data_IF_772197888016
#
_entry.id   IF_772197888016
#
_cell.length_a   1.000
_cell.length_b   1.000
_cell.length_c   1.000
_cell.angle_alpha   90.00
_cell.angle_beta   90.00
_cell.angle_gamma   90.00
#
_symmetry.space_group_name_H-M   'P 1'
#
loop_
_entity.id
_entity.type
_entity.pdbx_description
1 polymer ?
#
# COMPACT_ATOMS: atom_id res chain seq x y z
N UNK A 1 24.16 -23.38 -15.02
CA UNK A 1 24.00 -22.28 -14.18
C UNK A 1 22.84 -23.20 -13.58
N UNK A 2 22.34 -23.70 -12.78
CA UNK A 2 21.48 -24.56 -11.83
C UNK A 2 20.76 -22.74 -10.93
N UNK A 3 19.87 -22.51 -11.76
CA UNK A 3 18.97 -21.74 -11.09
C UNK A 3 18.53 -22.24 -9.80
N UNK A 4 19.05 -21.67 -8.56
CA UNK A 4 17.98 -21.83 -7.23
C UNK A 4 16.99 -21.60 -7.05
N UNK A 5 16.09 -22.93 -6.71
CA UNK A 5 14.78 -22.55 -6.70
C UNK A 5 14.53 -21.94 -5.53
N UNK A 6 14.01 -20.82 -5.76
CA UNK A 6 13.28 -19.87 -4.82
C UNK A 6 12.57 -20.35 -3.43
N UNK A 7 12.84 -19.83 -2.42
CA UNK A 7 12.64 -20.69 -1.32
C UNK A 7 10.72 -20.09 -0.66
N UNK A 8 9.58 -20.76 -0.63
CA UNK A 8 8.55 -20.31 -0.31
C UNK A 8 7.97 -18.79 0.51
N UNK A 9 9.36 -18.68 0.81
CA UNK A 9 9.20 -17.04 1.40
C UNK A 9 9.53 -15.98 0.31
N UNK A 10 10.37 -16.50 -0.38
CA UNK A 10 10.88 -15.46 -1.38
C UNK A 10 9.95 -15.34 -2.34
N UNK A 11 9.18 -16.81 -2.92
CA UNK A 11 8.08 -16.61 -3.79
C UNK A 11 6.92 -15.81 -2.87
N UNK A 12 6.56 -16.03 -1.97
CA UNK A 12 5.77 -15.67 -1.37
C UNK A 12 5.22 -13.89 -1.46
N UNK A 13 6.70 -13.35 -0.96
CA UNK A 13 6.77 -11.88 -1.50
C UNK A 13 7.07 -11.70 -2.20
N UNK A 14 7.34 -12.15 -3.31
CA UNK A 14 7.57 -11.95 -4.83
C UNK A 14 5.98 -12.13 -5.40
N UNK A 15 5.57 -13.13 -5.03
CA UNK A 15 3.69 -12.68 -5.69
C UNK A 15 3.09 -12.22 -4.56
N UNK A 16 3.48 -11.15 -4.25
CA UNK A 16 2.75 -10.17 -3.65
C UNK A 16 3.36 -8.63 -3.90
N UNK A 17 4.22 -8.49 -4.02
CA UNK A 17 4.96 -7.43 -4.87
C UNK A 17 4.75 -7.55 -6.51
N UNK A 18 4.71 -8.83 -7.09
CA UNK A 18 4.29 -9.21 -8.53
C UNK A 18 2.78 -8.27 -8.30
N UNK A 19 1.36 -8.56 -7.63
CA UNK A 19 0.33 -8.28 -7.74
C UNK A 19 0.11 -7.00 -6.99
N UNK A 20 0.87 -6.35 -6.47
CA UNK A 20 0.97 -5.10 -6.28
C UNK A 20 1.47 -4.68 -7.67
N UNK A 21 2.30 -4.94 -8.44
CA UNK A 21 2.78 -4.34 -9.87
C UNK A 21 1.80 -3.82 -10.96
N UNK A 22 0.96 -5.29 -10.68
CA UNK A 22 -0.13 -5.59 -11.60
C UNK A 22 -1.06 -4.42 -11.46
N UNK A 23 -1.81 -4.40 -10.43
CA UNK A 23 -2.99 -3.44 -9.65
C UNK A 23 -2.19 -2.04 -10.16
N UNK A 24 -1.12 -1.53 -9.71
CA UNK A 24 -0.61 -0.13 -9.60
C UNK A 24 -0.47 -0.06 -11.71
N UNK A 25 -0.34 -0.75 -12.61
CA UNK A 25 -0.37 -0.60 -13.76
C UNK A 25 -2.19 0.05 -14.14
N UNK A 26 -3.62 -0.18 -13.48
CA UNK A 26 -4.73 0.56 -13.94
C UNK A 26 -4.72 2.02 -13.84
N UNK A 27 -4.66 2.08 -12.26
CA UNK A 27 -3.98 3.59 -12.67
C UNK A 27 -3.52 4.64 -13.47
N UNK A 28 -1.95 3.59 -13.95
CA UNK A 28 -1.59 4.44 -15.09
C UNK A 28 -1.82 4.39 -15.81
N UNK A 29 -2.48 3.16 -16.75
CA UNK A 29 -3.39 3.38 -18.14
C UNK A 29 -4.23 4.14 -17.62
N UNK A 30 -5.57 4.27 -16.87
CA UNK A 30 -6.48 5.24 -16.83
C UNK A 30 -6.25 6.71 -16.53
N UNK A 31 -4.99 6.92 -15.79
CA UNK A 31 -4.34 8.63 -15.86
C UNK A 31 -3.84 9.21 -17.58
N UNK A 32 -3.21 7.74 -18.62
CA UNK A 32 -2.62 8.31 -19.86
C UNK A 32 -4.01 7.72 -20.64
N UNK A 33 -4.38 7.45 -20.46
CA UNK A 33 -5.95 6.61 -21.55
C UNK A 33 -7.07 8.08 -21.22
N UNK A 34 -7.49 8.39 -20.09
CA UNK A 34 -8.50 9.32 -19.79
C UNK A 34 -8.67 10.62 -21.08
N UNK A 35 -9.97 10.43 -21.62
CA UNK A 35 -10.02 11.88 -22.56
C UNK A 35 -11.56 12.89 -21.60
N UNK A 36 -11.12 13.69 -21.10
CA UNK A 36 -11.54 14.48 -20.29
C UNK A 36 -11.70 15.90 -21.36
N UNK A 37 -13.11 16.16 -21.56
CA UNK A 37 -12.92 17.07 -22.37
C UNK A 37 -14.56 18.30 -22.19
N UNK A 38 -14.40 19.09 -22.45
CA UNK A 38 -15.19 20.53 -22.28
C UNK A 38 -14.67 21.32 -21.41
N UNK A 39 -15.20 22.47 -21.16
CA UNK A 39 -14.63 24.10 -20.46
C UNK A 39 -14.43 23.57 -19.10
N UNK A 40 -14.77 22.99 -18.61
CA UNK A 40 -14.83 22.52 -16.95
C UNK A 40 -13.71 21.62 -16.59
N UNK A 41 -13.12 20.77 -17.40
CA UNK A 41 -12.65 19.79 -17.75
C UNK A 41 -10.81 19.67 -17.27
N UNK A 42 -10.20 21.19 -16.40
CA UNK A 42 -9.35 21.99 -16.68
C UNK A 42 -8.35 21.39 -15.93
N UNK A 43 -7.31 21.56 -16.48
CA UNK A 43 -5.93 20.65 -15.51
C UNK A 43 -5.37 21.15 -14.86
N UNK A 44 -5.51 22.42 -14.77
CA UNK A 44 -4.99 23.17 -13.28
C UNK A 44 -6.55 23.91 -12.55
N UNK A 45 -6.00 24.39 -10.82
CA UNK A 45 -7.32 24.84 -10.33
C UNK A 45 -7.59 26.36 -11.10
N UNK A 46 -8.84 26.81 -10.70
CA UNK A 46 -9.39 28.27 -11.34
C UNK A 46 -9.10 29.15 -10.51
N UNK A 47 -9.09 28.79 -9.03
CA UNK A 47 -8.88 29.35 -7.96
C UNK A 47 -10.22 29.96 -7.34
N UNK A 48 -11.37 29.39 -8.07
CA UNK A 48 -12.72 29.07 -7.51
C UNK A 48 -13.30 27.95 -7.11
N UNK A 49 -13.56 27.75 -5.92
CA UNK A 49 -13.71 26.74 -5.22
C UNK A 49 -15.06 25.66 -5.85
N UNK A 50 -16.10 26.44 -5.99
CA UNK A 50 -16.96 25.64 -6.74
C UNK A 50 -17.20 25.30 -8.25
N UNK A 51 -16.32 26.09 -8.66
CA UNK A 51 -15.96 25.60 -10.44
C UNK A 51 -15.01 24.53 -10.39
N UNK A 52 -14.17 24.67 -9.32
CA UNK A 52 -12.82 23.14 -9.65
C UNK A 52 -13.45 22.29 -8.39
N UNK A 53 -14.81 21.99 -7.90
CA UNK A 53 -15.35 21.23 -7.14
C UNK A 53 -16.13 20.22 -8.45
N UNK A 54 -16.49 20.80 -9.29
CA UNK A 54 -17.42 20.66 -10.57
C UNK A 54 -16.23 19.94 -11.31
N UNK A 55 -15.30 20.47 -11.30
CA UNK A 55 -14.15 20.11 -12.31
C UNK A 55 -14.15 18.05 -12.20
N UNK A 56 -14.18 17.71 -13.24
CA UNK A 56 -14.21 16.13 -13.45
C UNK A 56 -12.84 15.63 -13.31
N UNK A 57 -12.14 16.29 -13.64
CA UNK A 57 -10.83 15.95 -13.66
C UNK A 57 -10.10 15.78 -12.28
N UNK A 58 -10.65 16.83 -11.15
CA UNK A 58 -10.10 16.86 -9.95
C UNK A 58 -10.72 15.26 -9.39
N UNK A 59 -11.85 15.62 -9.69
CA UNK A 59 -13.05 14.03 -9.03
C UNK A 59 -12.36 13.29 -9.47
N UNK A 60 -12.00 12.95 -10.67
CA UNK A 60 -11.09 11.53 -11.41
C UNK A 60 -9.95 11.31 -10.76
N UNK A 61 -9.00 12.26 -10.31
CA UNK A 61 -8.08 12.38 -9.96
C UNK A 61 -8.33 11.48 -8.22
N UNK A 62 -8.98 12.30 -7.30
CA UNK A 62 -9.47 11.85 -5.95
C UNK A 62 -9.82 10.41 -5.91
N UNK A 63 -11.01 10.02 -7.21
CA UNK A 63 -11.40 8.77 -7.33
C UNK A 63 -10.29 7.51 -7.23
N UNK A 64 -9.05 8.15 -7.84
CA UNK A 64 -8.07 7.30 -7.54
C UNK A 64 -7.48 6.93 -6.07
N UNK A 65 -7.39 7.70 -5.37
CA UNK A 65 -6.62 7.80 -3.99
C UNK A 65 -6.98 7.11 -2.68
N UNK A 66 -8.28 6.12 -2.82
CA UNK A 66 -8.66 5.23 -2.47
C UNK A 66 -8.37 3.78 -2.88
N UNK A 67 -8.21 4.16 -4.78
CA UNK A 67 -7.53 2.71 -5.13
C UNK A 67 -6.26 2.16 -4.72
N UNK A 68 -5.72 3.56 -4.64
CA UNK A 68 -4.16 3.44 -4.56
C UNK A 68 -3.89 3.15 -3.03
N UNK A 69 -4.06 3.76 -1.87
CA UNK A 69 -4.71 2.99 -0.55
C UNK A 69 -4.72 1.75 -0.40
N UNK A 70 -5.90 1.48 -1.16
CA UNK A 70 -6.57 -0.33 -0.89
C UNK A 70 -5.44 -1.52 -1.40
N UNK A 71 -4.80 -0.73 -2.30
CA UNK A 71 -3.30 -1.89 -2.97
C UNK A 71 -2.50 -1.55 -2.49
N UNK A 72 -1.92 -0.55 -1.79
CA UNK A 72 -0.33 -0.83 -0.35
C UNK A 72 -1.07 -1.30 0.68
N UNK A 73 -2.35 -1.36 0.72
CA UNK A 73 -2.53 -1.85 2.27
C UNK A 73 -2.74 -3.65 1.57
N UNK A 74 -3.41 -4.02 0.76
CA UNK A 74 -3.30 -5.57 0.41
C UNK A 74 -1.85 -5.70 -0.04
N UNK A 75 -0.77 -5.19 -0.44
CA UNK A 75 0.54 -5.37 -0.46
C UNK A 75 1.40 -5.69 0.95
N UNK A 76 0.86 -5.07 1.68
CA UNK A 76 1.64 -4.96 3.18
C UNK A 76 0.61 -6.08 4.15
N UNK A 77 -0.43 -6.56 3.92
CA UNK A 77 -1.34 -7.55 4.33
C UNK A 77 -0.81 -8.98 3.95
N UNK A 78 -0.75 -9.01 2.79
CA UNK A 78 -0.44 -10.14 2.14
C UNK A 78 1.44 -10.66 2.40
N UNK A 79 2.08 -9.61 2.52
CA UNK A 79 3.37 -10.03 2.60
C UNK A 79 3.59 -9.66 4.47
N UNK A 80 2.79 -9.67 4.84
CA UNK A 80 2.87 -9.38 6.71
C UNK A 80 2.21 -10.88 6.84
N UNK A 81 1.44 -11.27 5.91
CA UNK A 81 0.83 -13.09 6.17
C UNK A 81 1.93 -13.94 5.51
N UNK A 82 2.85 -13.50 5.27
CA UNK A 82 3.99 -14.58 4.14
C UNK A 82 4.85 -14.48 5.68
N UNK A 83 5.49 -13.47 5.84
CA UNK A 83 6.31 -13.55 7.19
C UNK A 83 6.16 -14.45 8.42
N UNK A 84 4.53 -13.70 8.77
CA UNK A 84 4.32 -14.48 9.90
C UNK A 84 4.57 -15.77 10.07
N UNK A 85 4.45 -16.65 8.89
CA UNK A 85 4.55 -18.01 8.77
C UNK A 85 6.08 -18.52 9.62
N UNK A 86 7.29 -17.60 9.13
CA UNK A 86 8.95 -17.42 9.46
C UNK A 86 9.01 -16.96 10.47
N UNK A 87 8.17 -16.51 11.60
CA UNK A 87 8.61 -15.80 12.51
C UNK A 87 8.71 -16.59 13.84
N UNK A 88 9.94 -16.06 14.50
CA UNK A 88 9.76 -17.07 16.23
C UNK A 88 8.53 -16.13 16.82
N UNK A 89 8.10 -14.76 16.59
CA UNK A 89 7.26 -14.77 17.57
C UNK A 89 5.49 -15.46 16.92
N UNK A 90 5.33 -15.90 16.39
CA UNK A 90 4.21 -16.31 15.82
C UNK A 90 3.57 -16.77 17.52
N UNK A 91 3.73 -17.81 18.15
CA UNK A 91 3.05 -18.18 18.95
C UNK A 91 2.48 -16.58 20.26
N UNK A 92 3.04 -15.88 20.23
CA UNK A 92 2.78 -14.66 20.94
C UNK A 92 2.16 -13.44 20.44
N UNK A 93 1.88 -13.47 19.02
CA UNK A 93 0.84 -13.17 18.48
C UNK A 93 -0.09 -14.08 18.44
N UNK A 94 -0.41 -14.78 18.27
CA UNK A 94 -1.43 -16.01 17.99
C UNK A 94 -2.05 -16.08 19.25
N UNK A 95 -1.41 -15.70 20.66
CA UNK A 95 -2.24 -15.59 21.79
C UNK A 95 -2.66 -14.14 22.39
N UNK A 96 -2.22 -13.17 21.65
CA UNK A 96 -2.59 -11.66 21.99
C UNK A 96 -4.16 -11.53 21.02
N UNK A 97 -4.10 -12.67 20.20
CA UNK A 97 -5.18 -12.47 19.02
C UNK A 97 -6.53 -13.34 19.63
N UNK A 98 -7.63 -12.82 19.93
CA UNK A 98 -8.85 -13.39 20.29
C UNK A 98 -9.56 -13.25 19.09
N UNK A 99 -10.17 -14.79 18.51
CA UNK A 99 -10.97 -15.03 17.35
C UNK A 99 -12.31 -15.19 17.96
N UNK A 100 -12.94 -14.61 16.52
CA UNK A 100 -14.21 -14.23 16.89
C UNK A 100 -14.91 -15.68 17.03
N UNK A 101 -15.91 -15.95 17.05
CA UNK A 101 -17.24 -17.00 16.44
C UNK A 101 -17.13 -17.00 14.68
N UNK A 102 -17.08 -16.23 14.25
CA UNK A 102 -17.08 -16.25 12.93
C UNK A 102 -15.99 -16.89 12.45
N UNK A 103 -14.70 -16.15 12.97
CA UNK A 103 -13.26 -16.63 12.35
C UNK A 103 -13.03 -17.79 12.28
N UNK A 104 -13.44 -18.47 13.90
CA UNK A 104 -13.59 -20.10 13.92
C UNK A 104 -14.47 -21.19 13.00
N UNK A 105 -15.39 -20.64 12.66
CA UNK A 105 -16.33 -21.42 11.43
C UNK A 105 -15.64 -20.65 10.15
N UNK A 106 -15.15 -20.14 9.70
CA UNK A 106 -14.35 -19.94 8.59
C UNK A 106 -13.17 -20.48 8.30
N UNK A 107 -12.50 -20.54 9.58
CA UNK A 107 -11.07 -21.66 9.58
C UNK A 107 -11.61 -23.04 9.11
N UNK A 108 -12.59 -23.41 10.32
CA UNK A 108 -12.97 -24.95 10.06
C UNK A 108 -13.74 -25.21 8.61
N UNK A 109 -14.30 -24.76 7.83
CA UNK A 109 -15.00 -24.84 6.58
C UNK A 109 -13.54 -24.33 5.50
N UNK A 110 -12.00 -24.21 6.00
CA UNK A 110 -11.21 -23.97 4.42
C UNK A 110 -11.31 -22.83 3.99
N UNK A 111 -12.42 -21.97 4.34
CA UNK A 111 -12.22 -20.65 3.34
C UNK A 111 -11.27 -19.06 3.73
N UNK A 112 -10.43 -19.58 4.92
CA UNK A 112 -9.87 -18.77 5.65
C UNK A 112 -8.87 -19.35 6.13
N UNK A 113 -7.40 -18.85 6.31
CA UNK A 113 -6.42 -19.74 6.67
C UNK A 113 -6.66 -18.94 8.56
N UNK A 114 -5.75 -19.87 9.66
CA UNK A 114 -5.79 -19.07 10.42
C UNK A 114 -4.78 -17.02 10.45
N UNK A 115 -3.41 -17.53 9.86
CA UNK A 115 -2.93 -16.08 9.46
C UNK A 115 -3.88 -15.18 8.89
N UNK A 116 -4.58 -15.30 7.78
CA UNK A 116 -5.44 -14.46 7.23
C UNK A 116 -6.46 -14.04 8.51
N UNK A 117 -7.23 -15.00 9.46
CA UNK A 117 -7.94 -14.50 10.16
C UNK A 117 -7.49 -13.47 11.69
N UNK A 118 -6.55 -14.10 11.64
CA UNK A 118 -5.38 -12.98 12.60
C UNK A 118 -5.08 -11.32 11.78
N UNK A 119 -4.89 -11.32 10.59
CA UNK A 119 -4.47 -10.40 10.13
C UNK A 119 -5.18 -9.37 9.73
N UNK A 120 -6.91 -9.69 9.61
CA UNK A 120 -7.78 -9.17 9.69
C UNK A 120 -8.12 -7.81 10.70
N UNK A 121 -6.90 -8.37 11.78
CA UNK A 121 -7.35 -7.61 13.25
C UNK A 121 -5.84 -6.14 13.07
N UNK A 122 -5.22 -6.35 12.16
CA UNK A 122 -4.51 -5.26 12.24
C UNK A 122 -5.03 -4.25 11.05
N UNK A 123 -4.53 -2.63 10.96
CA UNK A 123 -4.89 -2.04 9.68
C UNK A 123 -3.18 -2.23 9.26
N UNK A 124 -3.37 -1.83 7.93
CA UNK A 124 -2.22 -1.84 7.19
C UNK A 124 -2.42 -0.32 6.11
N UNK A 125 -3.25 0.54 6.06
CA UNK A 125 -3.17 1.29 5.94
C UNK A 125 -1.89 2.54 6.35
N UNK A 126 -1.96 3.17 7.77
CA UNK A 126 -0.88 4.09 7.72
C UNK A 126 0.70 3.64 8.03
N UNK A 127 1.46 3.95 7.59
CA UNK A 127 2.63 3.75 7.53
C UNK A 127 3.62 4.09 9.24
N UNK A 128 2.64 4.32 10.15
CA UNK A 128 2.55 4.75 11.63
C UNK A 128 2.62 3.03 12.16
N UNK A 129 0.90 2.75 11.62
CA UNK A 129 0.81 1.67 12.32
C UNK A 129 0.94 0.24 11.91
N UNK A 130 1.66 0.46 10.45
CA UNK A 130 2.13 -0.71 9.24
C UNK A 130 3.66 -1.28 10.27
N UNK A 131 4.38 -0.02 10.42
CA UNK A 131 5.69 -0.17 10.96
C UNK A 131 5.41 -1.09 12.23
N UNK A 132 4.59 -0.10 13.25
CA UNK A 132 4.34 -1.39 14.29
C UNK A 132 3.69 -2.38 14.24
N UNK A 133 2.98 -2.80 13.62
CA UNK A 133 3.00 -4.08 13.28
C UNK A 133 3.69 -5.34 12.61
N UNK A 134 4.95 -4.37 11.76
CA UNK A 134 6.03 -5.21 11.46
C UNK A 134 6.71 -5.51 12.29
N UNK A 135 6.85 -4.34 13.24
CA UNK A 135 7.78 -4.90 14.59
C UNK A 135 7.25 -6.23 15.18
N UNK A 136 6.18 -6.50 15.54
CA UNK A 136 5.54 -7.68 15.92
C UNK A 136 6.20 -8.76 15.88
N UNK A 137 6.66 -8.93 14.32
CA UNK A 137 7.47 -9.85 13.44
C UNK A 137 8.60 -10.17 14.03
N UNK A 138 9.20 -8.93 13.97
CA UNK A 138 10.68 -8.62 14.79
C UNK A 138 10.98 -7.62 14.76
N UNK A 139 11.83 -7.12 16.04
CA UNK A 139 12.00 -5.94 16.40
C UNK A 139 12.93 -5.36 15.39
N UNK A 140 13.39 -6.22 14.56
CA UNK A 140 15.33 -5.99 13.67
C UNK A 140 14.41 -5.49 12.10
N UNK A 141 13.18 -6.03 12.00
CA UNK A 141 12.43 -5.73 10.97
C UNK A 141 11.91 -4.37 10.68
N UNK A 142 12.81 -3.28 10.64
CA UNK A 142 12.79 -1.50 10.67
C UNK A 142 11.96 -1.13 9.25
N UNK A 143 11.05 -1.17 9.09
CA UNK A 143 9.90 -0.23 8.25
C UNK A 143 9.77 0.82 8.31
N UNK A 144 10.08 1.24 9.53
CA UNK A 144 9.89 3.05 9.89
C UNK A 144 10.97 3.62 9.18
N UNK A 145 12.43 3.25 9.30
CA UNK A 145 13.15 3.90 8.47
C UNK A 145 13.74 3.81 7.66
N UNK A 146 12.92 2.88 6.56
CA UNK A 146 13.16 2.89 5.37
C UNK A 146 12.13 3.58 4.83
N UNK A 147 10.85 3.78 5.39
CA UNK A 147 9.90 4.64 4.93
C UNK A 147 10.45 6.27 5.08
N UNK A 148 11.29 6.66 6.36
CA UNK A 148 11.42 7.76 6.74
C UNK A 148 12.65 8.51 6.02
N UNK A 149 13.26 8.00 5.20
CA UNK A 149 13.92 8.26 3.93
C UNK A 149 13.08 9.28 2.76
N UNK A 150 13.71 10.68 2.58
CA UNK A 150 13.19 11.05 1.45
C UNK A 150 12.92 10.39 -0.07
N UNK A 151 12.61 10.65 -1.00
CA UNK A 151 12.94 10.58 -2.17
C UNK A 151 13.65 11.39 -2.68
N UNK A 152 15.09 11.39 -3.36
CA UNK A 152 15.69 12.53 -4.23
C UNK A 152 15.60 14.12 -3.56
N UNK A 153 15.46 14.97 -4.24
CA UNK A 153 15.63 16.58 -3.53
C UNK A 153 14.34 16.61 -2.60
N UNK A 154 13.78 15.70 -2.30
CA UNK A 154 12.67 16.48 -1.83
C UNK A 154 12.96 16.75 -0.26
N UNK A 155 12.26 17.38 0.48
CA UNK A 155 12.41 17.41 2.07
C UNK A 155 11.59 16.92 3.10
N UNK A 156 10.54 16.05 1.93
CA UNK A 156 9.68 15.60 2.87
C UNK A 156 9.77 14.24 2.63
N UNK A 157 9.33 13.20 3.76
CA UNK A 157 9.82 11.92 3.73
C UNK A 157 8.61 11.17 2.74
N UNK A 158 8.84 9.57 2.60
CA UNK A 158 8.08 8.63 2.12
C UNK A 158 6.45 8.38 3.25
N UNK A 159 6.81 8.36 4.19
CA UNK A 159 5.97 8.39 5.35
C UNK A 159 5.46 9.44 5.37
N UNK A 160 5.99 10.86 5.88
CA UNK A 160 5.08 12.25 5.50
C UNK A 160 3.99 12.02 4.40
N UNK A 161 4.78 11.35 3.42
CA UNK A 161 3.94 11.45 2.18
C UNK A 161 2.58 10.65 2.11
N UNK A 162 2.93 9.38 2.58
CA UNK A 162 1.92 8.46 2.13
C UNK A 162 1.16 8.34 3.43
N UNK A 163 0.99 9.14 4.39
CA UNK A 163 0.43 9.64 5.83
C UNK A 163 -0.70 10.80 5.24
N UNK A 164 -0.61 12.12 4.51
CA UNK A 164 -1.16 12.49 3.90
C UNK A 164 -2.11 12.39 3.13
N UNK A 165 -1.81 11.36 2.18
CA UNK A 165 -2.39 10.81 1.35
C UNK A 165 -3.51 9.97 2.03
N UNK A 166 -3.39 9.03 3.02
CA UNK A 166 -4.24 8.75 3.56
C UNK A 166 -5.06 9.63 4.32
N UNK A 167 -4.58 10.50 4.72
CA UNK A 167 -5.72 11.30 5.44
C UNK A 167 -6.62 11.99 3.95
N UNK A 168 -6.04 12.57 3.22
CA UNK A 168 -6.76 13.02 2.06
C UNK A 168 -7.70 11.55 1.66
N UNK A 169 -7.46 10.83 1.78
CA UNK A 169 -8.44 9.31 1.38
C UNK A 169 -9.44 9.32 2.13
N UNK A 170 -9.41 9.77 3.73
CA UNK A 170 -10.10 9.16 4.72
C UNK A 170 -11.12 11.18 4.51
N UNK A 171 -10.76 11.84 4.33
CA UNK A 171 -11.91 13.08 3.51
C UNK A 171 -12.80 12.94 2.38
N UNK A 172 -12.08 12.71 1.41
CA UNK A 172 -12.68 12.07 0.03
C UNK A 172 -13.88 10.88 0.76
N UNK A 173 -13.81 9.70 0.83
CA UNK A 173 -13.97 8.72 1.38
C UNK A 173 -15.74 8.88 2.29
N UNK A 174 -14.88 9.63 3.58
CA UNK A 174 -16.17 9.95 4.71
C UNK A 174 -16.68 11.04 4.32
N UNK A 175 -15.98 12.12 3.48
CA UNK A 175 -16.85 13.82 4.00
C UNK A 175 -17.03 14.15 2.57
N UNK A 176 -16.96 13.22 1.60
CA UNK A 176 -16.76 13.48 0.33
C UNK A 176 -16.00 15.09 -0.21
N UNK A 177 -15.35 15.56 0.58
CA UNK A 177 -14.43 16.34 0.58
C UNK A 177 -12.92 16.11 -0.42
N UNK A 178 -13.00 16.70 -1.63
CA UNK A 178 -11.98 16.95 -2.78
C UNK A 178 -10.82 17.55 -2.34
N UNK A 179 -10.06 16.98 -2.77
CA UNK A 179 -8.21 17.73 -2.74
C UNK A 179 -8.43 18.51 -3.85
N UNK A 180 -8.62 19.50 -4.30
CA UNK A 180 -8.55 20.49 -5.52
C UNK A 180 -6.57 20.99 -5.93
N UNK A 181 -6.01 20.38 -5.01
CA UNK A 181 -4.42 20.47 -5.25
C UNK A 181 -4.20 18.99 -5.92
N UNK A 182 -4.48 18.25 -6.14
CA UNK A 182 -4.47 16.83 -6.11
C UNK A 182 -4.89 17.09 -7.95
N UNK A 183 -3.91 17.52 -8.94
CA UNK A 183 -3.52 17.75 -10.34
C UNK A 183 -2.92 16.20 -10.71
N UNK A 184 -2.98 16.26 -12.38
CA UNK A 184 -2.64 15.10 -13.02
C UNK A 184 -0.77 14.65 -12.79
N UNK A 185 -0.31 16.00 -12.35
CA UNK A 185 1.04 16.19 -11.87
C UNK A 185 1.33 15.58 -10.64
N UNK A 186 0.37 15.70 -9.82
CA UNK A 186 0.69 15.68 -8.68
C UNK A 186 0.11 13.91 -8.30
N UNK A 187 -0.90 13.66 -8.82
CA UNK A 187 -0.81 12.36 -9.07
C UNK A 187 0.32 11.51 -9.20
N UNK A 188 0.79 11.59 -10.80
CA UNK A 188 1.89 10.85 -10.94
C UNK A 188 3.05 10.43 -10.11
N UNK A 189 3.24 11.59 -9.13
CA UNK A 189 3.92 11.60 -7.51
C UNK A 189 3.61 11.14 -7.15
N UNK A 190 2.12 10.78 -6.63
CA UNK A 190 1.48 9.94 -5.89
C UNK A 190 1.66 8.34 -5.75
N UNK A 191 1.76 8.16 -7.00
CA UNK A 191 1.76 6.67 -8.15
C UNK A 191 3.21 6.54 -7.80
N UNK A 192 4.13 7.32 -7.97
CA UNK A 192 5.50 6.82 -7.67
C UNK A 192 5.99 7.28 -6.18
N UNK A 193 5.40 7.27 -5.26
CA UNK A 193 6.05 7.41 -4.08
C UNK A 193 5.35 6.18 -3.84
N UNK A 194 4.28 5.59 -3.93
CA UNK A 194 4.09 4.33 -3.37
C UNK A 194 4.61 3.68 -3.97
N UNK A 195 4.69 3.17 -5.12
CA UNK A 195 5.69 2.19 -5.92
C UNK A 195 6.91 2.53 -5.35
N UNK A 196 7.81 3.47 -5.16
CA UNK A 196 9.07 3.36 -4.13
C UNK A 196 8.98 3.17 -2.99
N UNK A 197 7.85 3.18 -2.13
CA UNK A 197 7.67 2.70 -0.90
C UNK A 197 7.57 1.17 -0.94
N UNK A 198 6.78 0.89 -1.98
CA UNK A 198 7.00 -0.74 -1.54
C UNK A 198 8.37 -1.23 -2.35
N UNK A 199 8.78 -0.94 -3.21
CA UNK A 199 10.30 -1.52 -3.79
C UNK A 199 11.04 -1.35 -2.51
N UNK A 200 11.44 -0.10 -1.49
CA UNK A 200 12.40 -0.31 -0.47
C UNK A 200 11.68 -1.31 0.40
N UNK A 201 10.61 -1.51 0.61
CA UNK A 201 10.41 -2.52 1.75
C UNK A 201 10.40 -3.48 1.34
N UNK A 202 10.45 -4.02 -0.09
CA UNK A 202 10.80 -5.36 -0.46
C UNK A 202 12.47 -5.66 -0.84
N UNK A 203 13.54 -4.63 -0.78
CA UNK A 203 14.70 -4.57 -0.03
C UNK A 203 15.01 -4.57 1.26
N UNK A 204 14.00 -4.20 1.51
CA UNK A 204 14.46 -4.26 3.16
C UNK A 204 14.15 -5.79 4.31
N UNK A 205 13.24 -6.37 3.08
CA UNK A 205 12.91 -7.97 3.65
C UNK A 205 13.99 -8.52 2.55
N UNK A 206 14.46 -8.61 1.40
CA UNK A 206 15.86 -9.32 1.05
C UNK A 206 17.24 -9.21 1.63
N UNK A 207 17.27 -7.42 2.65
CA UNK A 207 18.46 -7.47 3.14
C UNK A 207 18.03 -8.33 4.79
N UNK A 208 16.94 -8.27 5.22
CA UNK A 208 16.76 -9.06 6.59
C UNK A 208 16.45 -10.49 6.14
N UNK A 209 16.29 -10.92 5.20
CA UNK A 209 15.53 -12.62 4.87
C UNK A 209 17.19 -12.80 3.94
N UNK A 210 17.90 -12.65 3.73
CA UNK A 210 19.37 -12.61 2.92
C UNK A 210 19.13 -13.09 1.73
N UNK A 211 17.82 -12.73 0.96
CA UNK A 211 17.61 -13.19 -0.34
C UNK A 211 17.73 -12.00 -1.72
N UNK A 212 18.38 -12.06 -2.06
CA UNK A 212 18.19 -11.05 -3.54
C UNK A 212 16.79 -10.67 -4.73
N UNK A 213 15.71 -9.43 -4.07
CA UNK A 213 14.80 -9.17 -4.68
C UNK A 213 14.71 -8.93 -5.92
N UNK A 214 14.03 -10.22 -6.69
CA UNK A 214 13.49 -10.23 -7.77
C UNK A 214 12.70 -9.30 -8.46
N UNK A 215 13.08 -8.37 -9.99
CA UNK A 215 11.67 -7.60 -10.68
C UNK A 215 11.82 -7.75 -11.55
N UNK A 216 11.37 -9.51 -12.18
CA UNK A 216 11.29 -10.06 -13.34
C UNK A 216 9.91 -9.92 -13.30
N UNK A 217 8.85 -8.86 -13.76
CA UNK A 217 7.63 -9.07 -13.70
C UNK A 217 7.51 -9.61 -15.31
#
# INVERSE_FOLDING_TARGET
>A
MDEEVPTELEAGLFIARWTYNNALIKPKIYLDSRNLQGQIARPDSTGIVYMDELNPRFFSNNLLIPYLVAIWEEYLKTSFIVLLKYTDNRDKIFKEARFSVNNLKDISAGKTSIEEALVEKFSFQRPRIIAENYKKLDEKLDIFTVLNKPISKRKISLFDSIEEIIELRNAFVHEGGMDLSITDKKLKVIIKDFEVAVDRIYDRFGAYYNFEPSRDF
#
